data_IF_482943825600
#
_entry.id   IF_482943825600
#
_cell.length_a   1.000
_cell.length_b   1.000
_cell.length_c   1.000
_cell.angle_alpha   90.00
_cell.angle_beta   90.00
_cell.angle_gamma   90.00
#
_symmetry.space_group_name_H-M   'P 1'
#
loop_
_entity.id
_entity.type
_entity.pdbx_description
1 polymer ?
#
# COMPACT_ATOMS: atom_id res chain seq x y z
N UNK A 1 6.04 1.64 -13.92
CA UNK A 1 5.75 2.99 -13.95
C UNK A 1 5.58 3.22 -11.93
N UNK A 2 6.32 3.96 -11.80
CA UNK A 2 5.70 4.74 -9.46
C UNK A 2 4.45 5.01 -10.10
N UNK A 3 4.62 3.92 -8.49
CA UNK A 3 2.60 4.74 -8.34
C UNK A 3 2.92 5.89 -7.83
N UNK A 4 1.55 7.09 -8.23
CA UNK A 4 1.71 8.29 -8.04
C UNK A 4 0.86 8.00 -7.24
N UNK A 5 1.42 9.33 -5.68
CA UNK A 5 -0.02 9.04 -5.02
C UNK A 5 0.99 9.49 -3.48
N UNK A 6 0.28 10.06 -2.43
CA UNK A 6 1.13 10.39 -1.15
C UNK A 6 0.89 9.00 0.02
N UNK A 7 2.31 8.33 0.05
CA UNK A 7 2.51 7.20 0.73
C UNK A 7 2.93 7.41 2.11
N UNK A 8 2.64 6.65 2.85
CA UNK A 8 3.15 6.62 4.91
C UNK A 8 4.85 6.26 4.17
N UNK A 9 5.96 7.13 4.61
CA UNK A 9 7.33 6.78 4.50
C UNK A 9 7.79 6.01 6.29
N UNK A 10 8.70 5.27 5.93
CA UNK A 10 9.54 4.31 7.17
C UNK A 10 11.02 4.19 6.53
N UNK A 11 12.02 4.76 7.78
CA UNK A 11 13.63 5.18 7.32
C UNK A 11 13.93 3.41 6.97
N UNK A 12 13.46 3.02 8.19
CA UNK A 12 13.81 0.78 7.81
C UNK A 12 13.31 0.24 6.82
N UNK A 13 12.20 0.87 6.18
CA UNK A 13 11.54 0.17 5.00
C UNK A 13 12.74 1.24 3.90
N UNK A 14 12.82 2.04 4.25
CA UNK A 14 13.95 2.96 3.02
C UNK A 14 15.04 1.88 2.59
N UNK A 15 15.50 1.84 3.63
CA UNK A 15 17.04 1.41 3.97
C UNK A 15 17.21 -0.14 3.74
N UNK A 16 16.19 -0.97 4.04
CA UNK A 16 15.97 -2.26 2.90
C UNK A 16 15.70 -2.47 1.89
N UNK A 17 14.57 -1.52 1.36
CA UNK A 17 13.79 -2.44 0.39
C UNK A 17 13.87 -0.94 -0.85
N UNK A 18 14.56 0.09 -0.52
CA UNK A 18 14.65 1.06 -1.06
C UNK A 18 13.07 2.03 -1.57
N UNK A 19 12.05 1.73 -1.09
CA UNK A 19 10.79 2.34 -0.90
C UNK A 19 10.68 2.65 0.10
N UNK A 20 9.68 3.72 0.32
CA UNK A 20 9.03 4.37 1.98
C UNK A 20 8.18 3.54 2.28
N UNK A 21 7.35 2.61 1.63
CA UNK A 21 6.64 1.79 2.42
C UNK A 21 6.22 0.53 1.69
N UNK A 22 6.23 -0.39 2.08
CA UNK A 22 5.77 -1.79 1.22
C UNK A 22 4.68 -2.26 1.24
N UNK A 23 3.65 -1.65 2.02
CA UNK A 23 2.23 -2.56 2.53
C UNK A 23 1.17 -1.75 1.58
N UNK A 24 1.21 -0.08 1.61
CA UNK A 24 0.61 0.83 0.67
C UNK A 24 0.79 1.11 -0.88
N UNK A 25 2.32 0.90 -1.11
CA UNK A 25 2.61 0.31 -1.81
C UNK A 25 1.64 -1.04 -2.83
N UNK A 26 2.31 -1.82 -1.99
CA UNK A 26 1.37 -3.31 -2.93
C UNK A 26 -0.01 -3.34 -3.00
N UNK A 27 -0.39 -2.79 -1.75
CA UNK A 27 -2.15 -2.22 -1.88
C UNK A 27 -2.42 -1.50 -2.90
N UNK A 28 -2.03 -0.69 -3.39
CA UNK A 28 -2.31 0.24 -4.30
C UNK A 28 -1.86 0.17 -5.93
N UNK A 29 -1.37 -0.97 -5.63
CA UNK A 29 -1.14 -1.67 -6.86
C UNK A 29 -2.23 -2.32 -8.00
N UNK A 30 -3.19 -2.48 -7.40
CA UNK A 30 -4.84 -2.73 -7.54
C UNK A 30 -5.28 -1.59 -8.91
N UNK A 31 -5.68 -1.89 -9.76
CA UNK A 31 -5.81 -0.49 -10.75
C UNK A 31 -7.55 -0.01 -10.12
N UNK A 32 -7.35 1.16 -10.71
CA UNK A 32 -8.64 1.97 -9.82
C UNK A 32 -8.02 1.98 -8.13
N UNK A 33 -7.41 1.58 -7.14
CA UNK A 33 -7.33 1.00 -5.72
C UNK A 33 -7.34 2.57 -5.32
N UNK A 34 -8.63 2.58 -4.34
CA UNK A 34 -8.51 3.90 -3.26
C UNK A 34 -7.70 2.67 -2.00
N UNK A 35 -6.80 3.77 -1.41
CA UNK A 35 -6.74 3.19 0.10
C UNK A 35 -7.73 3.49 1.32
N UNK A 36 -8.56 3.07 1.83
CA UNK A 36 -9.29 3.24 2.57
C UNK A 36 -8.84 2.62 3.96
N UNK A 37 -7.56 2.04 4.37
CA UNK A 37 -6.76 2.09 5.53
C UNK A 37 -5.26 2.25 5.12
N UNK A 38 -4.55 3.67 5.49
CA UNK A 38 -3.26 4.03 5.37
C UNK A 38 -2.14 3.02 6.31
N UNK A 39 -1.16 2.82 6.04
CA UNK A 39 0.04 2.29 6.98
C UNK A 39 -0.09 2.31 8.44
N UNK A 40 -0.63 0.88 9.06
CA UNK A 40 -1.14 1.01 10.21
C UNK A 40 -0.24 0.02 10.61
N UNK A 41 0.46 0.35 12.07
CA UNK A 41 1.29 -0.75 12.70
C UNK A 41 0.72 -1.45 13.94
N UNK A 42 0.78 -2.47 13.47
CA UNK A 42 0.04 -3.57 14.91
C UNK A 42 1.29 -4.86 15.44
N UNK A 43 1.50 -5.46 16.13
CA UNK A 43 2.33 -6.40 16.28
C UNK A 43 3.39 -6.70 15.36
N UNK A 44 4.63 -5.86 15.89
CA UNK A 44 5.61 -6.23 14.50
C UNK A 44 5.40 -6.30 13.54
N UNK A 45 4.36 -5.92 12.80
CA UNK A 45 3.95 -5.51 11.39
C UNK A 45 2.98 -4.29 10.78
N UNK A 46 3.41 -4.24 9.62
CA UNK A 46 2.36 -2.97 9.01
C UNK A 46 1.27 -3.47 8.14
N UNK A 47 -0.11 -3.28 7.78
CA UNK A 47 -1.18 -3.22 7.34
C UNK A 47 -1.26 -2.19 6.40
N UNK A 48 -2.20 -2.00 5.10
CA UNK A 48 -2.82 -1.23 4.42
C UNK A 48 -3.58 -2.14 4.12
N UNK A 49 -4.84 -1.23 3.46
CA UNK A 49 -6.18 -1.71 2.75
C UNK A 49 -6.33 -0.59 1.85
N UNK A 50 -6.90 -1.44 0.62
CA UNK A 50 -6.68 -0.53 -0.48
C UNK A 50 -8.72 -1.27 -1.11
N UNK A 51 -9.29 -0.58 -1.91
CA UNK A 51 -10.76 -1.47 -2.44
C UNK A 51 -10.60 -0.86 -3.68
N UNK A 52 -11.37 -1.77 -4.29
CA UNK A 52 -11.09 -1.57 -5.61
C UNK A 52 -12.76 -2.45 -6.46
N UNK A 53 -13.25 -1.44 -7.60
CA UNK A 53 -14.38 -2.04 -7.65
C UNK A 53 -14.41 -3.48 -8.61
N UNK A 54 -14.70 -4.24 -8.87
CA UNK A 54 -14.65 -5.49 -9.54
C UNK A 54 -15.62 -6.32 -9.71
N UNK A 55 -15.54 -6.36 -10.90
CA UNK A 55 -16.69 -7.12 -11.89
C UNK A 55 -16.94 -8.51 -11.60
N UNK A 56 -17.42 -9.24 -11.15
CA UNK A 56 -17.53 -11.21 -10.97
C UNK A 56 -18.61 -11.63 -12.34
N UNK A 57 -18.09 -11.88 -12.98
CA UNK A 57 -19.07 -12.74 -14.16
C UNK A 57 -18.82 -14.22 -13.89
N UNK A 58 -20.02 -14.83 -13.78
CA UNK A 58 -20.47 -16.33 -13.95
C UNK A 58 -20.52 -16.95 -14.86
#
# INVERSE_FOLDING_TARGET
>A
MALEGRFSSSGFVKSVTAVDCVCERSAMRVRGGQLIRRKTAYDGMTVALCKTDMDLRF
#
